data_IF_202612634592
#
_entry.id   IF_202612634592
#
_cell.length_a   1.000
_cell.length_b   1.000
_cell.length_c   1.000
_cell.angle_alpha   90.00
_cell.angle_beta   90.00
_cell.angle_gamma   90.00
#
_symmetry.space_group_name_H-M   'P 1'
#
loop_
_entity.id
_entity.type
_entity.pdbx_description
1 polymer ?
#
# COMPACT_ATOMS: atom_id res chain seq x y z
N UNK A 1 -1.19 -20.22 8.17
CA UNK A 1 -2.44 -19.28 7.24
C UNK A 1 -1.80 -18.27 6.66
N UNK A 2 -1.94 -18.10 5.70
CA UNK A 2 -1.39 -17.39 4.67
C UNK A 2 -2.55 -16.36 5.40
N UNK A 3 -2.32 -15.15 5.10
CA UNK A 3 -3.00 -13.36 5.80
C UNK A 3 -3.87 -13.53 4.74
N UNK A 4 -5.21 -12.89 4.96
CA UNK A 4 -6.02 -13.10 3.86
C UNK A 4 -5.85 -11.76 2.76
N UNK A 5 -5.98 -11.57 1.99
CA UNK A 5 -6.02 -9.98 0.99
C UNK A 5 -7.09 -9.40 0.86
N UNK A 6 -6.78 -8.10 0.45
CA UNK A 6 -8.04 -7.38 0.28
C UNK A 6 -8.42 -6.16 0.20
N UNK A 7 -9.47 -5.62 0.80
CA UNK A 7 -9.35 -3.92 1.19
C UNK A 7 -10.66 -3.63 2.11
N UNK A 8 -10.07 -2.29 2.94
CA UNK A 8 -10.62 -1.98 3.82
C UNK A 8 -11.60 -1.04 3.09
N UNK A 9 -13.10 -0.74 2.57
CA UNK A 9 -13.88 0.43 2.38
C UNK A 9 -14.03 1.19 4.37
N UNK A 10 -13.25 2.48 4.35
CA UNK A 10 -13.89 2.75 5.82
C UNK A 10 -13.74 4.22 5.58
N UNK A 11 -14.02 5.27 6.85
CA UNK A 11 -13.89 6.17 7.20
C UNK A 11 -12.32 6.49 8.32
N UNK A 12 -11.81 7.38 8.43
CA UNK A 12 -10.79 8.10 9.27
C UNK A 12 -11.68 8.72 10.24
N UNK A 13 -11.42 8.15 11.38
CA UNK A 13 -11.98 8.89 12.87
C UNK A 13 -11.03 9.33 13.28
N UNK A 14 -10.05 10.03 13.09
CA UNK A 14 -8.63 10.86 13.70
C UNK A 14 -7.52 11.37 12.95
N UNK A 15 -6.77 11.73 13.82
CA UNK A 15 -5.38 12.13 13.35
C UNK A 15 -4.53 11.29 12.81
N UNK A 16 -3.88 11.27 11.84
CA UNK A 16 -2.54 10.29 11.54
C UNK A 16 -1.60 10.83 12.75
N UNK A 17 -0.76 9.64 12.98
CA UNK A 17 0.25 9.82 13.49
C UNK A 17 1.59 9.16 13.46
N UNK A 18 2.66 9.99 12.97
CA UNK A 18 3.77 9.55 12.64
C UNK A 18 4.87 8.30 13.80
N UNK A 19 4.72 7.37 13.39
CA UNK A 19 5.41 6.21 14.06
C UNK A 19 6.73 5.80 13.40
N UNK A 20 7.83 5.62 14.56
CA UNK A 20 9.12 5.10 14.08
C UNK A 20 9.88 3.82 14.21
N UNK A 21 9.90 2.85 14.01
CA UNK A 21 10.57 1.51 14.04
C UNK A 21 12.39 1.21 13.48
N UNK A 22 12.98 1.03 14.34
CA UNK A 22 14.13 0.70 14.27
C UNK A 22 14.29 -0.58 13.36
N UNK A 23 15.20 -1.00 12.01
CA UNK A 23 14.87 -1.76 11.36
C UNK A 23 16.78 -2.17 10.98
N UNK A 24 17.77 -2.56 11.53
CA UNK A 24 19.01 -2.82 11.06
C UNK A 24 19.66 -1.28 11.86
N UNK A 25 20.34 -0.50 10.74
CA UNK A 25 20.89 0.41 10.57
C UNK A 25 19.96 1.48 10.15
N UNK A 26 18.85 1.52 9.94
CA UNK A 26 17.49 2.50 9.53
C UNK A 26 16.83 2.33 10.01
N UNK A 27 16.11 3.84 10.27
CA UNK A 27 14.51 3.95 10.94
C UNK A 27 13.41 3.95 9.62
N UNK A 28 12.50 3.14 9.75
CA UNK A 28 11.51 3.03 9.07
C UNK A 28 10.20 3.78 9.84
N UNK A 29 9.34 4.60 8.50
CA UNK A 29 8.49 5.45 9.42
C UNK A 29 7.47 5.41 8.90
N UNK A 30 6.13 5.02 9.53
CA UNK A 30 5.05 5.00 9.11
C UNK A 30 4.00 5.67 9.62
N UNK A 31 2.86 6.31 8.65
CA UNK A 31 1.47 6.69 9.33
C UNK A 31 0.47 6.30 9.69
N UNK A 32 0.30 6.32 11.26
CA UNK A 32 -0.63 4.93 11.96
C UNK A 32 -1.91 6.12 11.34
N UNK A 33 -2.86 5.31 10.74
CA UNK A 33 -4.04 5.94 10.73
C UNK A 33 -5.16 5.21 11.55
N UNK A 34 -5.87 5.96 12.40
CA UNK A 34 -7.06 5.46 12.76
C UNK A 34 -8.33 5.58 12.27
N UNK A 35 -9.13 4.09 12.19
CA UNK A 35 -10.16 3.90 11.02
C UNK A 35 -11.47 3.44 11.41
N UNK A 36 -12.29 4.54 10.70
CA UNK A 36 -13.83 3.51 11.57
C UNK A 36 -14.14 2.42 10.16
N UNK A 37 -14.34 1.03 10.48
CA UNK A 37 -14.82 0.13 9.65
C UNK A 37 -15.99 -0.51 9.88
N UNK A 38 -16.68 0.27 9.33
CA UNK A 38 -18.57 0.12 10.25
C UNK A 38 -18.34 -0.05 11.50
N UNK A 39 -18.54 0.71 12.51
CA UNK A 39 -17.89 1.25 13.98
C UNK A 39 -17.50 -0.07 14.71
N UNK A 40 -16.23 -0.62 13.57
CA UNK A 40 -14.57 -1.06 14.63
C UNK A 40 -13.79 -0.05 14.14
N UNK A 41 -12.98 0.13 15.29
CA UNK A 41 -11.72 0.61 15.21
C UNK A 41 -10.90 -0.39 14.66
N UNK A 42 -10.07 0.00 13.52
CA UNK A 42 -8.87 -0.31 13.03
C UNK A 42 -7.63 0.95 12.95
N UNK A 43 -6.77 0.40 12.90
CA UNK A 43 -4.94 0.95 12.70
C UNK A 43 -4.57 0.28 11.68
N UNK A 44 -4.17 1.27 10.65
CA UNK A 44 -3.90 0.69 9.48
C UNK A 44 -2.05 1.51 9.40
N UNK A 45 -1.25 0.86 8.82
CA UNK A 45 0.30 1.49 9.35
C UNK A 45 0.66 1.74 7.97
N UNK A 46 0.91 3.35 7.21
CA UNK A 46 1.17 3.48 6.07
C UNK A 46 2.56 3.79 5.59
N UNK A 47 3.55 3.20 5.12
CA UNK A 47 5.05 3.00 4.87
C UNK A 47 5.31 4.55 4.07
N UNK A 48 5.96 5.67 4.90
CA UNK A 48 6.37 6.72 4.57
C UNK A 48 7.78 7.39 4.11
N UNK A 49 8.48 6.66 4.66
CA UNK A 49 9.84 6.76 4.03
C UNK A 49 10.63 6.05 5.21
N UNK A 50 11.98 6.30 4.98
CA UNK A 50 13.41 5.85 6.24
C UNK A 50 13.77 7.25 6.16
N UNK A 51 15.13 7.25 7.38
CA UNK A 51 16.08 8.22 7.68
C UNK A 51 17.16 8.12 6.70
N UNK A 52 17.33 6.64 6.01
CA UNK A 52 18.48 6.08 5.56
C UNK A 52 18.51 6.48 4.04
N UNK A 53 19.13 7.21 3.00
CA UNK A 53 19.50 7.98 1.65
C UNK A 53 20.14 7.11 0.96
N UNK A 54 20.52 5.46 1.23
CA UNK A 54 20.74 4.29 0.25
C UNK A 54 19.61 3.42 0.19
N UNK A 55 18.57 3.59 1.53
CA UNK A 55 17.13 2.59 1.44
C UNK A 55 15.87 3.68 1.06
N UNK A 56 15.76 4.09 0.61
CA UNK A 56 14.69 4.75 0.17
C UNK A 56 13.24 4.28 -0.08
N UNK A 57 12.13 4.93 0.17
CA UNK A 57 10.78 4.57 -0.17
C UNK A 57 10.53 5.06 -1.63
N UNK A 58 10.46 4.16 -2.61
CA UNK A 58 9.64 4.95 -3.73
C UNK A 58 7.91 4.57 -3.92
N UNK A 59 7.38 6.27 -4.23
CA UNK A 59 6.09 6.53 -4.26
C UNK A 59 5.25 6.76 -5.47
N UNK A 60 4.16 6.61 -6.11
CA UNK A 60 3.18 7.21 -6.51
C UNK A 60 1.97 8.12 -5.79
N UNK A 61 1.89 9.68 -5.59
CA UNK A 61 0.77 9.97 -5.17
C UNK A 61 -0.04 10.98 -6.05
N UNK A 62 -1.03 10.16 -6.41
CA UNK A 62 -1.73 10.56 -7.38
C UNK A 62 -2.84 11.44 -7.41
N UNK A 63 -3.18 12.66 -7.43
CA UNK A 63 -4.43 13.21 -6.98
C UNK A 63 -5.73 13.45 -7.76
N UNK A 64 -4.98 13.14 -9.34
CA UNK A 64 -6.73 13.18 -10.23
C UNK A 64 -6.63 11.53 -10.48
N UNK A 65 -6.35 10.32 -9.97
CA UNK A 65 -6.33 8.95 -9.92
C UNK A 65 -7.93 8.64 -10.81
N UNK A 66 -7.39 7.96 -11.79
CA UNK A 66 -8.44 7.68 -12.95
C UNK A 66 -8.07 6.53 -13.78
N UNK A 67 -9.25 5.55 -12.93
CA UNK A 67 -9.01 4.23 -13.83
C UNK A 67 -10.35 3.37 -13.53
N UNK A 68 -10.60 2.23 -14.40
CA UNK A 68 -11.95 1.63 -14.19
C UNK A 68 -12.40 0.90 -12.69
N UNK A 69 -11.42 0.53 -12.39
CA UNK A 69 -11.12 -0.07 -10.83
C UNK A 69 -12.44 0.91 -9.75
N UNK A 70 -12.27 2.25 -10.06
CA UNK A 70 -12.86 2.89 -8.54
C UNK A 70 -14.20 2.80 -9.12
N UNK A 71 -14.95 2.48 -10.19
CA UNK A 71 -16.34 1.93 -10.09
C UNK A 71 -16.64 0.78 -9.37
N UNK A 72 -15.39 -0.22 -9.21
CA UNK A 72 -15.93 -1.60 -8.74
C UNK A 72 -16.00 -1.20 -6.91
N UNK A 73 -14.64 -0.20 -6.80
CA UNK A 73 -14.63 0.09 -5.54
C UNK A 73 -15.89 1.34 -5.29
N UNK A 74 -16.46 1.64 -5.59
CA UNK A 74 -17.11 2.23 -5.39
C UNK A 74 -18.65 2.08 -5.19
N UNK A 75 -18.67 0.66 -5.72
CA UNK A 75 -20.05 -0.11 -5.45
C UNK A 75 -19.79 -0.95 -4.33
N UNK A 76 -18.74 -1.23 -4.06
CA UNK A 76 -18.47 -2.42 -3.02
C UNK A 76 -18.97 -1.92 -1.69
N UNK A 77 -19.46 -2.66 -0.50
CA UNK A 77 -19.74 -2.60 0.50
C UNK A 77 -18.49 -1.71 1.36
N UNK A 78 -19.36 -0.90 2.34
CA UNK A 78 -18.26 -0.57 3.61
C UNK A 78 -17.54 -2.15 4.38
N UNK A 79 -16.68 -1.77 4.85
CA UNK A 79 -15.98 -2.67 5.61
C UNK A 79 -15.34 -3.60 4.97
N UNK A 80 -14.90 -4.74 5.30
CA UNK A 80 -13.71 -5.83 5.08
C UNK A 80 -14.23 -6.61 3.57
N UNK A 81 -13.67 -6.41 2.55
CA UNK A 81 -13.73 -6.93 0.91
C UNK A 81 -12.83 -7.97 1.27
N UNK A 82 -12.85 -9.10 0.99
CA UNK A 82 -11.70 -9.72 0.51
C UNK A 82 -12.18 -10.20 -0.80
N UNK A 83 -10.43 -10.36 -1.01
CA UNK A 83 -9.91 -11.12 -2.42
C UNK A 83 -9.12 -11.76 -2.61
N UNK A 84 -9.67 -12.85 -1.94
CA UNK A 84 -8.34 -14.22 -1.24
C UNK A 84 -8.39 -14.95 -3.17
N UNK A 85 -6.99 -15.03 -3.84
CA UNK A 85 -7.17 -15.84 -4.93
C UNK A 85 -7.49 -15.35 -6.30
N UNK A 86 -7.91 -14.06 -5.97
CA UNK A 86 -8.05 -13.40 -7.63
C UNK A 86 -7.30 -13.02 -7.92
N UNK A 87 -7.18 -13.14 -9.25
CA UNK A 87 -6.37 -12.65 -10.71
C UNK A 87 -6.63 -11.90 -11.17
N UNK A 88 -7.78 -10.77 -10.67
CA UNK A 88 -7.51 -10.20 -11.26
C UNK A 88 -8.21 -8.60 -10.44
N UNK A 89 -8.36 -7.38 -11.10
CA UNK A 89 -9.24 -6.35 -10.58
C UNK A 89 -10.26 -6.28 -9.93
N UNK A 90 -10.79 -6.05 -8.68
CA UNK A 90 -9.72 -5.08 -7.75
C UNK A 90 -8.48 -5.49 -7.51
N UNK A 91 -8.10 -7.01 -7.13
CA UNK A 91 -6.85 -7.33 -6.21
C UNK A 91 -6.39 -6.78 -6.99
N UNK A 92 -5.37 -5.59 -6.52
CA UNK A 92 -4.04 -5.43 -7.26
C UNK A 92 -2.55 -6.13 -7.22
N UNK A 93 -2.66 -5.73 -8.85
CA UNK A 93 -0.55 -6.18 -8.89
C UNK A 93 -0.17 -5.04 -9.82
N UNK A 94 0.68 -4.19 -9.57
CA UNK A 94 1.53 -3.21 -10.07
C UNK A 94 2.43 -3.86 -11.36
N UNK A 95 2.05 -5.11 -11.58
CA UNK A 95 2.94 -5.50 -12.84
C UNK A 95 2.18 -5.94 -13.84
N UNK A 96 1.14 -6.87 -13.55
CA UNK A 96 -0.18 -7.77 -14.31
C UNK A 96 -1.26 -7.01 -14.30
N UNK A 97 -1.55 -5.84 -14.27
CA UNK A 97 -3.00 -4.99 -14.57
C UNK A 97 -1.85 -3.54 -15.21
N UNK A 98 -3.15 -2.87 -15.66
CA UNK A 98 -3.01 -1.54 -15.81
C UNK A 98 -3.52 -0.26 -14.84
N UNK A 99 -3.28 -0.94 -13.72
CA UNK A 99 -3.72 -0.12 -12.95
C UNK A 99 -2.70 1.25 -12.44
N UNK A 100 -1.70 1.45 -13.09
CA UNK A 100 -0.71 2.29 -12.61
C UNK A 100 -0.33 2.91 -14.05
N UNK A 101 -0.89 2.00 -14.89
CA UNK A 101 -1.12 3.36 -16.41
C UNK A 101 -1.33 4.88 -16.34
N UNK A 102 -0.60 5.77 -16.94
CA UNK A 102 -0.96 7.06 -16.90
C UNK A 102 -0.48 8.04 -15.52
N UNK A 103 -0.36 7.13 -14.10
CA UNK A 103 0.18 7.74 -13.31
C UNK A 103 1.20 8.63 -12.82
N UNK A 104 2.36 8.38 -14.02
CA UNK A 104 3.28 9.16 -14.28
C UNK A 104 4.90 7.87 -13.49
N UNK A 105 6.16 8.60 -13.16
CA UNK A 105 7.50 8.08 -12.98
C UNK A 105 6.76 7.44 -11.32
N UNK A 106 7.75 6.87 -10.73
CA UNK A 106 7.91 6.75 -9.54
C UNK A 106 8.71 7.85 -8.90
N UNK A 107 8.85 8.11 -7.33
CA UNK A 107 9.36 9.34 -7.10
C UNK A 107 10.37 8.34 -5.40
N UNK A 108 11.39 8.99 -5.60
CA UNK A 108 11.87 8.39 -4.35
C UNK A 108 11.78 9.42 -3.13
N UNK A 109 11.29 8.85 -2.08
CA UNK A 109 10.79 9.63 -0.58
C UNK A 109 12.20 10.45 -0.63
N UNK A 110 11.97 11.80 0.28
CA UNK A 110 12.91 12.54 1.03
C UNK A 110 13.43 11.59 2.15
N UNK A 111 14.71 11.73 2.19
CA UNK A 111 15.12 10.70 3.65
C UNK A 111 14.50 11.90 4.94
N UNK A 112 14.06 11.47 5.52
CA UNK A 112 13.35 11.35 6.85
C UNK A 112 13.99 11.71 8.04
N UNK A 113 13.48 12.68 9.23
CA UNK A 113 13.98 13.10 10.05
C UNK A 113 13.37 13.28 11.48
N UNK A 114 12.33 12.00 11.08
CA UNK A 114 11.29 11.92 12.28
C UNK A 114 10.08 13.06 12.17
N UNK A 115 10.41 14.13 11.97
CA UNK A 115 9.27 15.15 11.37
C UNK A 115 8.14 14.91 9.96
N UNK A 116 7.35 15.35 10.29
CA UNK A 116 6.44 15.80 9.00
C UNK A 116 6.34 16.16 7.96
N UNK A 117 7.26 16.95 7.80
CA UNK A 117 7.76 17.82 6.27
C UNK A 117 8.90 16.96 4.85
N UNK A 118 9.07 16.04 5.43
CA UNK A 118 9.25 15.04 3.87
C UNK A 118 8.75 14.88 3.58
N UNK A 119 8.80 14.73 1.75
CA UNK A 119 7.96 14.24 0.72
C UNK A 119 7.95 12.36 1.16
N UNK A 120 6.77 11.80 1.24
CA UNK A 120 5.44 11.71 0.87
C UNK A 120 5.08 12.14 2.42
N UNK A 121 5.33 11.88 3.19
CA UNK A 121 4.80 11.84 4.80
C UNK A 121 3.67 13.35 4.84
N UNK A 122 4.66 14.44 4.31
CA UNK A 122 3.58 15.72 4.12
C UNK A 122 2.79 15.49 3.68
N UNK A 123 2.48 15.33 2.41
CA UNK A 123 1.58 15.71 1.30
C UNK A 123 0.55 14.45 1.66
N UNK A 124 0.65 13.01 2.29
CA UNK A 124 0.23 12.34 2.68
C UNK A 124 -0.69 12.42 4.07
N UNK A 125 -0.12 12.38 4.68
CA UNK A 125 -0.68 13.48 6.06
C UNK A 125 -1.85 14.59 5.85
N UNK A 126 -1.41 15.02 4.92
CA UNK A 126 -2.70 16.40 4.56
C UNK A 126 -3.55 16.06 3.69
N UNK A 127 -3.38 14.78 2.96
CA UNK A 127 -4.81 14.19 2.39
C UNK A 127 -5.66 13.39 3.32
N UNK A 128 -4.89 12.64 4.40
CA UNK A 128 -5.62 12.17 5.33
C UNK A 128 -6.64 12.68 6.46
N UNK A 129 -5.91 13.88 6.68
CA UNK A 129 -6.51 15.20 7.37
C UNK A 129 -7.73 15.51 6.75
N UNK A 130 -7.52 15.71 5.11
CA UNK A 130 -8.49 16.33 4.71
C UNK A 130 -9.57 14.81 4.42
N UNK A 131 -9.16 13.60 4.18
CA UNK A 131 -10.31 13.09 4.13
C UNK A 131 -11.22 12.63 5.32
N UNK A 132 -10.54 12.61 6.51
CA UNK A 132 -10.86 13.07 7.86
C UNK A 132 -12.04 14.13 7.91
N UNK A 133 -11.49 15.00 7.61
CA UNK A 133 -12.50 16.61 7.91
C UNK A 133 -13.49 15.87 7.08
N UNK A 134 -13.09 15.55 5.32
CA UNK A 134 -14.77 15.68 4.75
C UNK A 134 -15.22 14.34 4.85
N UNK A 135 -14.90 13.24 5.58
CA UNK A 135 -15.77 12.18 6.23
C UNK A 135 -15.56 11.37 4.37
N UNK A 136 -14.66 11.35 3.50
CA UNK A 136 -13.96 10.99 2.30
C UNK A 136 -14.22 9.18 2.74
N UNK A 137 -14.73 8.46 1.67
CA UNK A 137 -14.20 7.05 2.00
C UNK A 137 -12.67 6.73 1.39
N UNK A 138 -12.30 5.60 2.33
CA UNK A 138 -10.96 5.67 2.03
C UNK A 138 -10.99 3.80 1.99
N UNK A 139 -9.64 3.68 1.02
CA UNK A 139 -9.82 2.41 0.03
C UNK A 139 -8.51 1.62 0.74
N UNK A 140 -7.87 0.93 1.83
CA UNK A 140 -6.65 0.11 1.92
C UNK A 140 -6.51 -0.56 1.61
N UNK A 141 -5.94 -1.45 0.48
CA UNK A 141 -5.19 -2.46 0.51
C UNK A 141 -4.15 -3.09 1.00
N UNK A 142 -4.44 -4.46 1.54
CA UNK A 142 -3.19 -5.14 1.87
C UNK A 142 -3.93 -6.28 2.39
N UNK A 143 -3.01 -7.51 3.16
CA UNK A 143 -3.40 -7.88 3.89
C UNK A 143 -4.14 -7.75 5.39
N UNK A 144 -5.06 -8.83 6.10
CA UNK A 144 -5.83 -8.38 7.08
C UNK A 144 -4.96 -8.86 7.99
N UNK A 145 -4.68 -8.18 9.22
CA UNK A 145 -4.26 -9.47 10.35
C UNK A 145 -4.88 -10.72 11.04
N UNK A 146 -3.72 -11.67 11.52
CA UNK A 146 -5.35 -12.79 11.51
C UNK A 146 -5.58 -12.65 13.22
N UNK A 147 -5.11 -11.68 13.94
CA UNK A 147 -5.49 -11.34 14.88
C UNK A 147 -5.61 -9.46 15.24
N UNK A 148 -6.86 -9.24 15.59
CA UNK A 148 -6.96 -7.75 15.77
C UNK A 148 -7.70 -7.22 14.36
N UNK A 149 -7.82 -5.76 14.48
CA UNK A 149 -8.49 -5.34 13.71
C UNK A 149 -7.61 -4.25 12.87
N UNK A 150 -7.59 -4.38 11.15
CA UNK A 150 -6.31 -3.49 10.75
C UNK A 150 -5.73 -4.19 9.43
N UNK A 151 -5.32 -3.46 9.24
CA UNK A 151 -4.33 -4.20 7.82
C UNK A 151 -2.81 -3.48 7.36
N UNK A 152 -1.81 -4.72 7.48
CA UNK A 152 -0.37 -4.68 6.81
C UNK A 152 -0.20 -4.61 5.25
N UNK A 153 1.36 -4.88 4.93
CA UNK A 153 1.52 -4.39 3.64
C UNK A 153 0.51 -3.74 2.99
N UNK A 154 0.69 -2.19 2.72
CA UNK A 154 0.37 -1.14 2.06
C UNK A 154 1.00 -0.67 0.76
N UNK A 155 1.69 -1.55 0.59
CA UNK A 155 3.11 -1.37 -0.71
C UNK A 155 3.34 -2.39 -1.39
N UNK A 156 3.52 -2.79 -2.87
CA UNK A 156 4.02 -3.34 -3.70
C UNK A 156 4.36 -4.87 -3.14
N UNK A 157 3.65 -6.04 -2.85
CA UNK A 157 4.49 -7.54 -2.22
C UNK A 157 4.72 -7.99 -2.94
N UNK A 158 5.37 -7.83 -4.18
CA UNK A 158 6.37 -9.01 -4.82
C UNK A 158 7.82 -8.02 -5.32
N UNK A 159 8.29 -8.99 -5.95
CA UNK A 159 10.04 -8.76 -6.33
C UNK A 159 11.17 -8.51 -4.98
N UNK A 160 10.45 -8.70 -3.84
CA UNK A 160 11.74 -8.71 -2.76
C UNK A 160 12.63 -9.82 -3.08
N UNK A 161 13.79 -9.38 -2.52
CA UNK A 161 15.20 -10.14 -3.09
C UNK A 161 15.39 -10.96 -1.70
N UNK A 162 16.43 -12.10 -1.88
CA UNK A 162 16.71 -12.87 -0.58
C UNK A 162 16.42 -14.08 -0.74
N UNK A 163 16.84 -15.52 0.10
CA UNK A 163 16.27 -16.61 0.10
C UNK A 163 14.89 -16.84 1.37
N UNK A 164 15.37 -15.72 1.95
CA UNK A 164 13.81 -15.71 2.94
C UNK A 164 12.60 -15.19 2.44
N UNK A 165 12.83 -14.45 1.25
CA UNK A 165 11.46 -13.65 0.54
C UNK A 165 10.97 -14.47 -0.72
N UNK A 166 11.65 -15.84 -1.14
CA UNK A 166 11.85 -16.72 -1.99
C UNK A 166 10.41 -17.45 -1.91
N UNK A 167 9.47 -17.23 -2.60
CA UNK A 167 8.01 -17.64 -2.81
C UNK A 167 8.07 -19.18 -3.20
N UNK A 168 8.09 -19.99 -3.02
CA UNK A 168 8.31 -21.26 -3.71
C UNK A 168 6.85 -22.23 -4.42
N UNK A 169 6.68 -23.11 -5.15
CA UNK A 169 5.58 -23.51 -5.38
C UNK A 169 5.17 -24.37 -4.20
N UNK A 170 3.55 -24.86 -3.82
CA UNK A 170 3.49 -25.16 -2.81
C UNK A 170 3.47 -24.83 -1.49
N UNK A 171 4.53 -24.09 -1.25
CA UNK A 171 4.90 -23.35 -0.02
C UNK A 171 4.53 -21.42 0.31
N UNK A 172 3.08 -21.73 0.83
CA UNK A 172 2.22 -20.55 1.25
C UNK A 172 2.73 -19.87 2.34
N UNK A 173 3.87 -20.33 3.00
CA UNK A 173 4.23 -20.18 4.73
C UNK A 173 5.00 -18.51 4.23
N UNK A 174 5.60 -17.95 3.24
CA UNK A 174 6.26 -17.14 2.86
C UNK A 174 4.86 -16.31 2.24
N UNK A 175 4.99 -15.14 2.77
CA UNK A 175 4.13 -13.97 2.17
C UNK A 175 4.68 -12.90 1.95
N UNK A 176 5.83 -13.17 1.42
CA UNK A 176 6.48 -11.78 0.64
C UNK A 176 6.56 -12.80 -1.07
N UNK A 177 6.59 -11.86 -1.95
CA UNK A 177 6.20 -12.22 -3.24
C UNK A 177 4.76 -12.67 -3.68
N UNK A 178 3.75 -11.97 -2.93
CA UNK A 178 2.77 -12.68 -3.75
C UNK A 178 2.00 -11.87 -4.84
N UNK A 179 1.84 -12.61 -6.34
CA UNK A 179 0.69 -11.72 -7.41
C UNK A 179 -0.09 -11.56 -7.04
N UNK A 180 -0.89 -10.52 -7.22
CA UNK A 180 -2.41 -9.50 -7.25
C UNK A 180 -2.54 -9.68 -5.60
N UNK A 181 -1.65 -9.45 -4.84
CA UNK A 181 -1.79 -8.82 -3.40
C UNK A 181 -0.90 -7.52 -2.86
N UNK A 182 -1.31 -6.80 -4.00
CA UNK A 182 -0.30 -5.12 -3.75
C UNK A 182 -1.20 -4.94 -3.02
N UNK A 183 -0.45 -3.67 -2.20
CA UNK A 183 -1.09 -3.03 -1.37
C UNK A 183 -0.96 -1.41 -1.51
N UNK A 184 -1.77 -0.90 -1.53
CA UNK A 184 -2.18 0.94 -1.82
C UNK A 184 -3.03 1.63 -0.81
N UNK A 185 -3.11 2.82 -1.61
CA UNK A 185 -4.47 3.83 -0.51
C UNK A 185 -5.07 4.73 -1.53
N UNK A 186 -5.87 4.40 -1.58
CA UNK A 186 -7.21 5.15 -2.49
C UNK A 186 -8.14 6.35 -1.83
N UNK A 187 -8.36 7.33 -1.92
CA UNK A 187 -9.57 8.35 -1.23
C UNK A 187 -10.50 8.72 -2.43
N UNK A 188 -11.65 8.38 -2.51
CA UNK A 188 -12.76 8.77 -2.96
C UNK A 188 -13.29 9.94 -2.31
N UNK A 189 -12.57 11.35 -2.94
CA UNK A 189 -12.70 12.51 -2.57
C UNK A 189 -14.06 13.47 -3.35
N UNK A 190 -14.47 12.92 -4.35
CA UNK A 190 -15.93 12.87 -4.78
C UNK A 190 -16.73 11.85 -5.50
N UNK A 191 -17.57 11.94 -6.05
CA UNK A 191 -18.25 10.72 -6.72
C UNK A 191 -17.48 10.46 -8.09
N UNK A 192 -16.69 10.98 -8.71
CA UNK A 192 -15.41 10.72 -9.81
C UNK A 192 -14.07 11.36 -9.80
N UNK A 193 -13.67 12.08 -8.77
CA UNK A 193 -12.39 11.89 -8.16
C UNK A 193 -11.81 11.32 -7.24
N UNK A 194 -10.51 10.68 -7.55
CA UNK A 194 -9.90 10.11 -6.30
C UNK A 194 -8.70 10.30 -6.17
N UNK A 195 -7.93 10.23 -5.14
CA UNK A 195 -6.60 10.31 -5.18
C UNK A 195 -6.04 8.99 -4.62
N UNK A 196 -5.08 8.23 -5.05
CA UNK A 196 -3.99 6.87 -4.91
C UNK A 196 -2.61 7.07 -3.96
N UNK A 197 -2.02 6.42 -3.16
CA UNK A 197 -1.14 6.49 -2.50
C UNK A 197 -0.69 5.01 -3.16
N UNK A 198 0.41 4.80 -3.81
CA UNK A 198 1.22 3.64 -4.15
C UNK A 198 2.70 3.29 -3.18
N UNK A 199 2.98 2.30 -3.45
CA UNK A 199 4.90 2.91 -2.44
C UNK A 199 5.52 0.73 -2.96
N UNK A 200 6.54 1.32 -3.02
CA UNK A 200 7.68 0.02 -3.46
C UNK A 200 8.56 0.62 -2.49
N UNK A 201 9.30 -0.43 -2.18
CA UNK A 201 10.23 -0.56 -1.92
C UNK A 201 11.92 -0.41 -2.88
N UNK A 202 12.81 0.59 -2.48
CA UNK A 202 14.20 0.85 -3.73
C UNK A 202 14.75 -0.77 -3.39
N UNK A 203 14.66 -2.06 -3.00
CA UNK A 203 15.29 -3.06 -3.14
C UNK A 203 14.25 -3.79 -4.21
N UNK A 204 12.99 -3.85 -4.23
CA UNK A 204 11.90 -4.10 -4.71
C UNK A 204 12.36 -4.57 -6.41
N UNK A 205 12.39 -5.52 -7.29
CA UNK A 205 12.82 -5.88 -8.65
C UNK A 205 11.96 -6.22 -9.27
N UNK A 206 12.18 -5.56 -10.47
CA UNK A 206 10.72 -5.75 -11.68
C UNK A 206 11.16 -6.20 -12.73
N UNK A 207 10.31 -7.43 -13.67
CA UNK A 207 9.59 -7.85 -13.88
C UNK A 207 9.96 -9.17 -12.79
N UNK A 208 8.80 -9.77 -12.46
CA UNK A 208 8.46 -10.72 -11.63
C UNK A 208 7.72 -12.01 -12.56
N UNK A 209 8.13 -13.11 -11.43
CA UNK A 209 7.77 -14.31 -12.40
C UNK A 209 6.23 -14.43 -11.86
N UNK A 210 5.36 -15.89 -12.72
CA UNK A 210 4.82 -16.05 -11.88
C UNK A 210 4.04 -16.76 -10.34
N UNK A 211 5.11 -16.46 -9.52
CA UNK A 211 5.50 -16.74 -8.04
C UNK A 211 5.56 -15.11 -7.67
N UNK A 212 5.77 -14.11 -8.18
CA UNK A 212 5.93 -12.67 -8.08
C UNK A 212 7.47 -12.44 -7.36
N UNK A 213 8.15 -13.51 -7.31
CA UNK A 213 9.87 -13.77 -7.17
C UNK A 213 10.39 -12.24 -8.56
N UNK A 214 11.60 -11.82 -8.48
CA UNK A 214 12.77 -11.27 -8.99
C UNK A 214 12.74 -12.73 -10.70
N UNK A 215 12.85 -12.02 -11.62
CA UNK A 215 13.53 -12.53 -13.24
C UNK A 215 14.89 -12.47 -12.90
N UNK A 216 15.87 -13.32 -13.68
CA UNK A 216 17.10 -12.86 -13.56
C UNK A 216 17.74 -11.35 -14.62
N UNK A 217 16.94 -10.64 -15.19
CA UNK A 217 16.65 -9.90 -15.97
C UNK A 217 16.01 -8.34 -15.12
N UNK A 218 15.80 -8.44 -13.71
CA UNK A 218 14.88 -7.53 -12.72
C UNK A 218 15.56 -6.82 -12.62
N UNK A 219 15.10 -5.17 -12.43
CA UNK A 219 16.24 -3.96 -11.52
C UNK A 219 14.99 -3.68 -11.01
N UNK A 220 15.56 -2.77 -9.86
CA UNK A 220 14.96 -1.47 -9.54
C UNK A 220 13.58 -1.09 -9.88
N UNK A 221 12.80 -0.82 -9.63
CA UNK A 221 11.47 -0.07 -9.81
C UNK A 221 11.71 1.27 -10.22
N UNK A 222 11.14 2.27 -11.25
CA UNK A 222 11.78 3.00 -11.29
C UNK A 222 10.31 4.09 -12.11
#
# INVERSE_FOLDING_TARGET
MSLSYGFAKAKINGAPVLKSKPLGHETQYHLHVPLDVTGAAWDVAINVGTDDSDDLLQYKLVFDFQHAVIQTLAAAPAGRNELADQKALPALDFMRSDLLSGTGRWRLSDPMDGSMEAEPVASMNRLLRQAAQNGWDVYVFGRFYTEGDGIHDTHMNQGSTGKQFAHRKGDDRNDHNDIWQDGAVLFATSADRWAGYFAAFEHQLVPTDALGNPTADSKPVE
#
